data_IF_144087208343
#
_entry.id   IF_144087208343
#
_cell.length_a   1.000
_cell.length_b   1.000
_cell.length_c   1.000
_cell.angle_alpha   90.00
_cell.angle_beta   90.00
_cell.angle_gamma   90.00
#
_symmetry.space_group_name_H-M   'P 1'
#
loop_
_entity.id
_entity.type
_entity.pdbx_description
1 polymer ?
#
# COMPACT_ATOMS: atom_id res chain seq x y z
N UNK A 1 -3.35 1.60 19.87
CA UNK A 1 -3.96 1.81 18.51
C UNK A 1 -5.24 1.51 18.76
N UNK A 2 -6.12 2.86 18.48
CA UNK A 2 -7.92 2.64 18.66
C UNK A 2 -8.37 2.25 17.86
N UNK A 3 -9.29 1.26 17.58
CA UNK A 3 -10.14 0.12 17.25
C UNK A 3 -11.18 0.98 15.78
N UNK A 4 -10.85 2.19 15.45
CA UNK A 4 -11.77 3.26 14.80
C UNK A 4 -12.22 2.97 13.74
N UNK A 5 -11.47 2.38 12.72
CA UNK A 5 -11.55 2.10 11.14
C UNK A 5 -12.55 0.77 11.28
N UNK A 6 -13.68 1.83 10.28
CA UNK A 6 -15.29 1.28 10.14
C UNK A 6 -14.83 0.73 8.97
N UNK A 7 -15.60 -1.03 10.05
CA UNK A 7 -15.23 -2.05 8.97
C UNK A 7 -17.21 -2.39 8.43
N UNK A 8 -17.19 -3.37 7.43
CA UNK A 8 -18.76 -4.02 7.35
C UNK A 8 -19.02 -4.57 8.46
N UNK A 9 -17.94 -5.34 8.93
CA UNK A 9 -18.35 -5.89 10.44
C UNK A 9 -18.77 -5.15 11.60
N UNK A 10 -18.15 -4.23 11.94
CA UNK A 10 -18.50 -2.88 12.69
C UNK A 10 -19.73 -2.34 12.21
N UNK A 11 -19.97 -2.34 11.24
CA UNK A 11 -21.35 -1.53 10.80
C UNK A 11 -22.73 -2.32 10.95
N UNK A 12 -22.25 -3.61 10.49
CA UNK A 12 -23.31 -4.97 10.53
C UNK A 12 -23.62 -5.11 12.12
N UNK A 13 -22.68 -5.13 12.88
CA UNK A 13 -23.09 -4.96 14.37
C UNK A 13 -23.46 -4.15 14.99
N UNK A 14 -23.43 -2.99 14.15
CA UNK A 14 -24.95 -2.20 14.36
C UNK A 14 -25.19 -1.76 13.77
N UNK A 15 -26.24 -2.65 13.01
CA UNK A 15 -27.57 -2.74 12.42
C UNK A 15 -27.30 -1.98 11.29
N UNK A 16 -26.32 -1.58 10.61
CA UNK A 16 -25.89 -0.58 9.51
C UNK A 16 -25.79 -1.10 8.12
N UNK A 17 -25.68 -2.65 8.34
CA UNK A 17 -25.48 -3.25 6.85
C UNK A 17 -25.71 -4.90 7.03
N UNK A 18 -26.65 -5.52 6.49
CA UNK A 18 -26.62 -6.83 6.52
C UNK A 18 -25.55 -7.16 6.22
N UNK A 19 -24.71 -7.10 5.08
CA UNK A 19 -23.89 -8.05 4.57
C UNK A 19 -22.69 -7.50 5.24
N UNK A 20 -22.08 -8.99 5.59
CA UNK A 20 -20.47 -8.73 6.21
C UNK A 20 -19.30 -8.97 5.10
N UNK A 21 -19.45 -9.25 4.56
CA UNK A 21 -18.62 -10.12 3.53
C UNK A 21 -17.67 -9.05 2.83
N UNK A 22 -16.43 -9.10 3.15
CA UNK A 22 -15.23 -7.78 2.06
C UNK A 22 -15.82 -7.62 0.78
N UNK A 23 -16.23 -6.13 0.67
CA UNK A 23 -16.56 -5.58 -0.74
C UNK A 23 -15.12 -6.07 -1.90
N UNK A 24 -14.13 -6.14 -1.02
CA UNK A 24 -13.11 -6.17 -2.23
C UNK A 24 -12.79 -8.06 -2.97
N UNK A 25 -13.04 -9.04 -2.02
CA UNK A 25 -12.97 -10.49 -2.61
C UNK A 25 -14.42 -11.04 -2.52
N UNK A 26 -15.26 -10.59 -2.08
CA UNK A 26 -16.54 -11.63 -2.00
C UNK A 26 -16.75 -12.34 -1.25
N UNK A 27 -15.30 -13.12 -0.75
CA UNK A 27 -15.48 -14.28 -0.27
C UNK A 27 -15.06 -14.56 1.73
N UNK A 28 -14.68 -13.59 2.92
CA UNK A 28 -15.06 -13.62 4.20
C UNK A 28 -15.16 -12.53 4.78
N UNK A 29 -15.46 -12.63 6.19
CA UNK A 29 -16.58 -11.46 6.25
C UNK A 29 -15.18 -10.13 6.58
N UNK A 30 -15.81 -8.66 6.21
CA UNK A 30 -14.68 -7.56 6.11
C UNK A 30 -13.98 -7.50 8.04
N UNK A 31 -12.95 -7.77 8.02
CA UNK A 31 -12.40 -7.30 9.71
C UNK A 31 -11.36 -6.61 9.28
N UNK A 32 -10.85 -6.04 10.17
CA UNK A 32 -9.53 -5.36 9.50
C UNK A 32 -8.32 -5.97 9.03
N UNK A 33 -8.02 -7.24 10.25
CA UNK A 33 -6.47 -8.34 9.50
C UNK A 33 -7.14 -8.71 8.18
N UNK A 34 -8.31 -9.14 8.03
CA UNK A 34 -8.85 -9.84 6.42
C UNK A 34 -8.53 -8.08 5.28
N UNK A 35 -9.01 -6.99 5.49
CA UNK A 35 -9.17 -6.05 4.65
C UNK A 35 -7.89 -5.37 4.47
N UNK A 36 -6.68 -5.84 5.43
CA UNK A 36 -5.15 -5.41 5.17
C UNK A 36 -4.39 -6.60 4.49
N UNK A 37 -4.60 -7.51 5.35
CA UNK A 37 -3.64 -8.82 5.54
C UNK A 37 -3.99 -9.80 5.02
N UNK A 38 -5.45 -10.20 4.47
CA UNK A 38 -5.85 -11.47 4.90
C UNK A 38 -6.91 -11.72 3.69
N UNK A 39 -6.98 -10.50 3.17
CA UNK A 39 -7.72 -10.12 1.84
C UNK A 39 -7.10 -10.91 0.67
N UNK A 40 -7.41 -11.64 -0.09
CA UNK A 40 -6.73 -11.66 -1.57
C UNK A 40 -6.13 -11.15 -2.49
N UNK A 41 -7.34 -10.18 -2.11
CA UNK A 41 -7.13 -8.89 -3.17
C UNK A 41 -5.82 -8.11 -2.69
N UNK A 42 -5.72 -8.04 -0.78
CA UNK A 42 -4.36 -6.95 -0.55
C UNK A 42 -3.57 -7.60 -0.16
N UNK A 43 -3.51 -9.09 -0.33
CA UNK A 43 -2.79 -10.27 -0.14
C UNK A 43 -1.66 -10.07 -1.84
N UNK A 44 -2.59 -9.72 -3.07
CA UNK A 44 -1.71 -9.71 -4.21
C UNK A 44 -1.13 -8.51 -4.12
N UNK A 45 -0.92 -7.21 -3.64
CA UNK A 45 -1.38 -6.05 -3.28
C UNK A 45 0.44 -6.02 -2.78
N UNK A 46 0.29 -6.65 -1.48
CA UNK A 46 1.08 -7.16 -0.42
C UNK A 46 2.39 -7.86 -1.56
N UNK A 47 2.29 -8.98 -1.39
CA UNK A 47 3.21 -9.59 -2.23
C UNK A 47 4.44 -8.84 -3.37
N UNK A 48 3.81 -8.55 -3.84
CA UNK A 48 4.67 -7.68 -4.99
C UNK A 48 5.37 -6.48 -4.73
N UNK A 49 4.59 -5.58 -3.85
CA UNK A 49 5.17 -4.57 -2.60
C UNK A 49 6.46 -5.16 -2.09
N UNK A 50 6.75 -6.70 -1.44
CA UNK A 50 6.99 -7.38 -0.70
C UNK A 50 8.47 -7.74 -0.98
N UNK A 51 8.42 -8.11 -2.22
CA UNK A 51 9.32 -8.43 -2.91
C UNK A 51 10.63 -6.90 -3.48
N UNK A 52 9.54 -5.74 -4.08
CA UNK A 52 10.33 -4.72 -4.05
C UNK A 52 10.81 -3.99 -2.38
N UNK A 53 10.62 -4.41 -1.87
CA UNK A 53 10.83 -3.33 -0.49
C UNK A 53 12.21 -4.35 0.77
N UNK A 54 11.87 -5.22 0.37
CA UNK A 54 13.03 -6.27 0.53
C UNK A 54 13.97 -6.52 -0.06
N UNK A 55 14.23 -6.08 -1.00
CA UNK A 55 15.65 -5.37 -1.86
C UNK A 55 15.84 -3.94 -1.55
N UNK A 56 15.17 -3.28 -1.48
CA UNK A 56 15.44 -2.01 -1.15
C UNK A 56 16.05 -1.50 0.25
N UNK A 57 15.03 -2.63 1.24
CA UNK A 57 15.85 -2.63 2.67
C UNK A 57 17.23 -3.18 2.59
N UNK A 58 17.44 -4.63 2.07
CA UNK A 58 19.04 -4.32 2.07
C UNK A 58 20.24 -3.70 1.57
N UNK A 59 19.70 -2.69 0.93
CA UNK A 59 20.63 -1.66 0.40
C UNK A 59 20.32 -0.61 0.91
N UNK A 60 19.49 -0.30 1.95
CA UNK A 60 19.02 0.78 2.65
C UNK A 60 20.30 1.31 3.80
N UNK A 61 20.90 1.97 3.53
CA UNK A 61 21.83 2.73 4.36
C UNK A 61 21.72 3.90 5.41
N UNK A 62 20.37 4.16 5.39
CA UNK A 62 20.67 5.45 6.47
C UNK A 62 18.44 5.96 6.81
N UNK A 63 18.53 7.11 7.16
CA UNK A 63 17.40 7.33 7.76
C UNK A 63 16.49 7.92 6.59
N UNK A 64 16.93 8.29 5.30
CA UNK A 64 16.53 8.80 4.16
C UNK A 64 15.76 7.57 3.69
N UNK A 65 16.59 6.34 3.48
CA UNK A 65 16.01 4.89 3.07
C UNK A 65 15.38 3.76 3.47
N UNK A 66 15.37 4.31 5.33
CA UNK A 66 14.06 3.87 6.19
C UNK A 66 12.82 4.36 5.69
N UNK A 67 13.01 5.78 5.42
CA UNK A 67 11.33 6.52 5.22
C UNK A 67 11.07 6.32 4.17
N UNK A 68 12.00 6.18 3.40
CA UNK A 68 11.20 5.80 2.14
C UNK A 68 10.72 4.82 2.12
N UNK A 69 11.19 3.48 2.78
CA UNK A 69 10.00 2.17 2.85
C UNK A 69 9.07 2.44 3.78
N UNK A 70 9.30 3.47 4.61
CA UNK A 70 8.09 3.09 5.17
C UNK A 70 6.94 4.54 4.57
N UNK A 71 7.16 5.30 3.54
CA UNK A 71 6.77 5.93 2.58
C UNK A 71 5.76 5.17 1.78
N UNK A 72 6.50 3.76 0.93
CA UNK A 72 5.72 3.12 0.69
C UNK A 72 4.96 2.13 1.14
N UNK A 73 5.33 1.85 2.22
CA UNK A 73 3.83 0.92 3.08
C UNK A 73 3.02 1.63 3.12
N UNK A 74 3.18 3.24 4.14
CA UNK A 74 1.73 4.06 4.21
C UNK A 74 1.44 3.88 2.86
N UNK A 75 2.15 4.12 1.73
CA UNK A 75 1.23 4.20 0.42
C UNK A 75 0.40 2.61 0.29
N UNK A 76 0.82 1.97 0.22
CA UNK A 76 0.08 0.52 -0.23
C UNK A 76 -0.96 0.22 0.86
N UNK A 77 -0.77 1.01 2.30
CA UNK A 77 -1.94 0.55 3.14
C UNK A 77 -3.02 1.88 2.72
N UNK A 78 -2.24 2.91 2.42
CA UNK A 78 -3.29 3.77 1.87
C UNK A 78 -4.40 3.54 0.39
N UNK A 79 -3.81 3.06 -0.82
CA UNK A 79 -4.29 2.42 -1.50
C UNK A 79 -5.37 1.38 -1.81
N UNK A 80 -4.92 0.59 -0.83
CA UNK A 80 -5.95 -0.65 -0.46
C UNK A 80 -7.16 0.03 0.56
N UNK A 81 -6.83 0.80 1.42
CA UNK A 81 -8.27 1.76 1.88
C UNK A 81 -8.94 2.19 0.67
N UNK A 82 -8.17 3.28 0.03
CA UNK A 82 -9.43 3.79 -1.12
C UNK A 82 -9.87 3.29 -2.14
N UNK A 83 -9.09 2.15 -2.82
CA UNK A 83 -9.87 1.11 -3.06
C UNK A 83 -10.77 0.58 -2.62
N UNK A 84 -11.33 -0.12 -1.25
CA UNK A 84 -12.42 -0.28 -0.90
C UNK A 84 -13.47 0.84 -0.52
N UNK A 85 -13.16 1.68 0.09
CA UNK A 85 -13.63 3.08 -0.08
C UNK A 85 -14.55 3.30 -1.68
N UNK A 86 -13.57 3.46 -2.65
CA UNK A 86 -14.37 3.51 -4.19
C UNK A 86 -15.34 2.21 -4.38
N UNK A 87 -15.11 0.89 -3.63
CA UNK A 87 -15.95 0.38 -3.89
C UNK A 87 -17.32 -0.53 -3.37
N UNK A 88 -17.05 0.60 -2.33
CA UNK A 88 -18.38 1.02 -0.98
C UNK A 88 -19.19 2.43 -1.61
N UNK A 89 -18.32 3.57 -1.77
CA UNK A 89 -19.24 4.51 -2.48
C UNK A 89 -19.70 4.73 -3.70
N UNK A 90 -18.89 4.08 -4.80
CA UNK A 90 -18.96 4.38 -6.42
C UNK A 90 -19.59 3.05 -6.97
N UNK A 91 -19.42 1.78 -6.20
CA UNK A 91 -19.74 0.81 -6.42
C UNK A 91 -18.42 0.19 -7.55
N UNK A 92 -17.32 0.35 -7.66
CA UNK A 92 -16.66 0.37 -8.48
C UNK A 92 -14.65 -0.35 -7.95
N UNK A 93 -14.58 -2.09 -8.16
CA UNK A 93 -13.61 -2.35 -7.27
C UNK A 93 -12.48 -2.32 -8.63
N UNK A 94 -10.99 -1.80 -8.27
CA UNK A 94 -10.65 -1.46 -9.06
C UNK A 94 -9.68 -2.46 -8.84
N UNK A 95 -9.25 -3.33 -9.82
CA UNK A 95 -8.15 -4.32 -10.13
C UNK A 95 -7.10 -4.31 -9.59
N UNK A 96 -6.28 -5.43 -8.90
CA UNK A 96 -5.09 -5.18 -7.79
C UNK A 96 -3.93 -4.85 -8.64
N UNK A 97 -3.67 -4.55 -9.85
CA UNK A 97 -3.09 -4.73 -10.91
C UNK A 97 -3.02 -3.16 -11.17
N UNK A 98 -4.13 -2.45 -11.14
CA UNK A 98 -4.42 -1.22 -11.58
C UNK A 98 -3.96 -0.41 -9.75
N UNK A 99 -4.05 -1.08 -8.90
CA UNK A 99 -3.87 -0.52 -7.69
C UNK A 99 -1.79 -0.32 -7.30
N UNK A 100 -1.25 -1.75 -8.52
CA UNK A 100 -0.08 -2.03 -7.85
C UNK A 100 0.73 -0.91 -8.83
N UNK A 101 0.13 -0.31 -10.06
CA UNK A 101 0.93 0.68 -10.78
C UNK A 101 0.73 2.11 -9.53
N UNK A 102 -0.15 2.11 -9.30
CA UNK A 102 -0.30 3.59 -8.53
C UNK A 102 0.79 3.60 -7.42
N UNK A 103 1.29 2.87 -6.53
CA UNK A 103 1.62 2.08 -5.75
C UNK A 103 3.19 2.35 -6.42
N UNK A 104 3.80 1.70 -7.35
CA UNK A 104 4.81 1.82 -8.01
C UNK A 104 4.87 3.27 -8.42
N UNK A 105 4.02 4.40 -9.17
CA UNK A 105 4.07 5.73 -9.17
C UNK A 105 4.28 6.75 -8.35
N UNK A 106 4.23 6.21 -6.92
CA UNK A 106 4.18 6.88 -5.85
C UNK A 106 5.61 6.75 -5.40
N UNK A 107 6.19 5.11 -5.72
CA UNK A 107 7.27 4.95 -4.89
C UNK A 107 8.09 5.85 -5.54
N UNK A 108 7.59 5.94 -7.75
CA UNK A 108 8.95 6.70 -7.96
C UNK A 108 8.98 8.23 -7.76
N UNK A 109 7.96 8.47 -7.62
CA UNK A 109 7.30 10.25 -7.19
C UNK A 109 8.20 10.67 -5.56
N UNK A 110 8.02 9.59 -4.92
CA UNK A 110 9.08 9.79 -3.88
C UNK A 110 10.02 10.11 -3.69
N UNK A 111 11.04 9.02 -4.50
CA UNK A 111 11.98 8.56 -4.69
C UNK A 111 12.94 10.23 -5.44
N UNK A 112 12.00 10.42 -6.66
CA UNK A 112 12.35 11.67 -7.76
C UNK A 112 12.27 12.67 -6.40
N UNK A 113 11.32 12.72 -5.60
CA UNK A 113 11.48 14.06 -4.68
C UNK A 113 12.42 14.19 -3.79
N UNK A 114 13.14 12.95 -3.14
CA UNK A 114 13.89 12.47 -2.75
C UNK A 114 15.17 13.41 -3.28
N UNK A 115 15.03 12.73 -4.72
CA UNK A 115 16.88 13.42 -4.99
C UNK A 115 16.91 14.59 -5.39
N UNK A 116 15.54 15.45 -5.48
CA UNK A 116 16.11 16.98 -5.85
C UNK A 116 16.30 17.98 -4.80
N UNK A 117 15.68 16.93 -3.24
CA UNK A 117 16.30 17.51 -2.33
C UNK A 117 17.88 17.37 -1.98
N UNK A 118 18.59 18.47 -1.49
CA UNK A 118 19.98 18.46 -1.23
C UNK A 118 20.42 17.46 -0.48
N UNK A 119 20.88 16.21 -0.82
CA UNK A 119 20.94 15.09 0.10
C UNK A 119 22.63 14.70 0.14
N UNK A 120 23.42 14.06 1.23
CA UNK A 120 24.31 13.24 0.95
C UNK A 120 24.54 12.31 -0.20
N UNK A 121 26.04 12.18 -0.44
CA UNK A 121 26.59 11.75 -1.49
C UNK A 121 26.17 10.31 -1.24
N UNK A 122 26.22 9.71 -0.22
CA UNK A 122 26.00 8.46 0.15
C UNK A 122 24.68 7.87 0.02
N UNK A 123 23.41 9.03 0.29
CA UNK A 123 22.08 8.81 -0.08
C UNK A 123 21.78 8.59 -1.73
N UNK A 124 22.88 9.68 -2.51
CA UNK A 124 22.55 9.63 -4.13
C UNK A 124 23.01 8.22 -4.62
N UNK A 125 23.97 7.89 -4.59
CA UNK A 125 24.04 6.22 -4.70
C UNK A 125 23.22 5.04 -4.44
N UNK A 126 22.93 5.31 -3.55
CA UNK A 126 21.86 4.37 -2.92
C UNK A 126 20.50 4.11 -3.95
N UNK A 127 20.19 5.69 -4.20
CA UNK A 127 18.97 6.16 -5.06
C UNK A 127 19.14 5.60 -6.60
N UNK A 128 20.43 6.06 -7.25
CA UNK A 128 20.69 5.52 -8.56
C UNK A 128 20.98 4.11 -8.97
N UNK A 129 20.77 3.38 -8.04
CA UNK A 129 20.81 2.27 -8.48
C UNK A 129 19.44 1.34 -8.04
N UNK A 130 18.51 2.24 -7.56
CA UNK A 130 17.13 2.09 -7.62
C UNK A 130 16.39 2.40 -8.68
N UNK A 131 16.56 3.14 -9.06
CA UNK A 131 16.09 4.08 -10.60
C UNK A 131 16.95 3.38 -12.10
N UNK A 132 18.00 2.65 -11.75
CA UNK A 132 18.49 2.32 -12.69
C UNK A 132 17.85 0.41 -12.96
N UNK A 133 17.59 -0.22 -12.39
CA UNK A 133 17.23 -1.49 -12.25
C UNK A 133 15.94 -1.98 -12.44
N UNK A 134 14.76 -0.53 -11.77
CA UNK A 134 13.43 -0.83 -11.96
C UNK A 134 12.61 -0.19 -12.95
N UNK A 135 13.59 0.31 -14.14
CA UNK A 135 13.27 1.05 -15.23
C UNK A 135 11.88 2.06 -15.12
N UNK A 136 12.56 2.99 -13.83
CA UNK A 136 11.31 3.61 -13.00
C UNK A 136 11.20 4.78 -14.15
#
# INVERSE_FOLDING_TARGET
MHNRLFTQARLATSGVCEEDTCILCGSKPEMRKHMFFQCDYSQQCLREIQDMWRRYARKSRGKISRAFIWSILAATIYHIWMARNEALWQKSVHIPTKVLKLIKMDAKYRIMEILHRKHTCKDKGWIEDILQRDNV
#
